data_IF_756750086884
#
_entry.id   IF_756750086884
#
_cell.length_a   1.000
_cell.length_b   1.000
_cell.length_c   1.000
_cell.angle_alpha   90.00
_cell.angle_beta   90.00
_cell.angle_gamma   90.00
#
_symmetry.space_group_name_H-M   'P 1'
#
loop_
_entity.id
_entity.type
_entity.pdbx_description
1 polymer ?
#
# COMPACT_ATOMS: atom_id res chain seq x y z
N UNK A 1 -14.98 -35.59 -0.63
CA UNK A 1 -16.04 -34.31 -1.24
C UNK A 1 -15.36 -33.67 0.45
N UNK A 2 -13.88 -33.30 0.84
CA UNK A 2 -13.94 -32.52 2.14
C UNK A 2 -14.53 -31.29 2.08
N UNK A 3 -15.08 -30.47 2.92
CA UNK A 3 -15.56 -29.34 3.50
C UNK A 3 -14.67 -28.07 3.51
N UNK A 4 -13.81 -28.33 3.45
CA UNK A 4 -12.44 -27.55 3.24
C UNK A 4 -12.17 -26.75 2.27
N UNK A 5 -12.40 -27.57 1.46
CA UNK A 5 -12.18 -26.93 -0.27
C UNK A 5 -13.81 -25.68 -0.35
N UNK A 6 -14.52 -25.78 -0.27
CA UNK A 6 -15.19 -25.14 -0.15
C UNK A 6 -15.51 -23.71 1.33
N UNK A 7 -14.58 -23.89 1.91
CA UNK A 7 -14.10 -22.47 2.55
C UNK A 7 -13.06 -21.76 1.67
N UNK A 8 -12.20 -21.96 0.68
CA UNK A 8 -11.24 -21.47 -0.26
C UNK A 8 -11.78 -20.69 -1.03
N UNK A 9 -13.28 -21.15 -1.36
CA UNK A 9 -14.11 -20.51 -2.76
C UNK A 9 -14.70 -19.11 -1.83
N UNK A 10 -14.87 -19.07 -1.04
CA UNK A 10 -15.77 -18.01 -0.21
C UNK A 10 -15.05 -16.77 -0.29
N UNK A 11 -14.69 -16.40 -1.41
CA UNK A 11 -14.28 -15.02 -2.04
C UNK A 11 -15.28 -13.97 -2.13
N UNK A 12 -16.65 -13.92 -1.77
CA UNK A 12 -17.52 -13.63 -2.43
C UNK A 12 -17.99 -12.12 -2.39
N UNK A 13 -17.52 -10.87 -2.91
CA UNK A 13 -17.30 -9.86 -2.66
C UNK A 13 -16.44 -8.83 -3.33
N UNK A 14 -16.25 -9.02 -4.82
CA UNK A 14 -15.97 -7.96 -5.40
C UNK A 14 -17.40 -6.78 -5.78
N UNK A 15 -17.79 -6.32 -4.78
CA UNK A 15 -18.23 -4.85 -5.12
C UNK A 15 -16.93 -4.15 -5.21
N UNK A 16 -17.47 -3.24 -6.60
CA UNK A 16 -16.64 -2.43 -6.68
C UNK A 16 -16.56 -1.33 -5.67
N UNK A 17 -14.95 -1.79 -4.33
CA UNK A 17 -15.06 -0.87 -3.47
C UNK A 17 -14.77 1.04 -3.88
N UNK A 18 -16.18 1.41 -3.62
CA UNK A 18 -16.24 2.71 -3.87
C UNK A 18 -14.94 4.13 -2.89
N UNK A 19 -14.39 3.58 -2.13
CA UNK A 19 -13.57 3.86 -1.36
C UNK A 19 -12.17 3.58 -1.77
N UNK A 20 -11.78 2.84 -2.86
CA UNK A 20 -10.49 2.77 -3.62
C UNK A 20 -10.78 2.50 -5.30
N UNK A 21 -11.20 3.32 -6.14
CA UNK A 21 -11.38 3.71 -6.87
C UNK A 21 -10.03 3.03 -7.70
N UNK A 22 -9.02 3.55 -7.34
CA UNK A 22 -7.70 3.03 -8.29
C UNK A 22 -6.79 1.48 -7.23
N UNK A 23 -7.80 1.03 -7.19
CA UNK A 23 -7.20 -0.45 -6.27
C UNK A 23 -6.79 -1.16 -7.40
N UNK A 24 -5.58 -1.52 -7.63
CA UNK A 24 -5.76 -2.70 -8.36
C UNK A 24 -5.90 -4.09 -8.67
N UNK A 25 -6.32 -4.82 -9.63
CA UNK A 25 -6.97 -5.81 -10.18
C UNK A 25 -6.48 -6.46 -8.83
N UNK A 26 -7.94 -7.11 -8.33
CA UNK A 26 -7.76 -8.62 -6.86
C UNK A 26 -7.37 -7.68 -5.67
N UNK A 27 -7.13 -6.34 -5.43
CA UNK A 27 -6.71 -6.18 -4.33
C UNK A 27 -8.19 -5.81 -3.10
N UNK A 28 -7.81 -6.06 -2.04
CA UNK A 28 -9.12 -5.67 -1.24
C UNK A 28 -8.73 -5.26 0.00
N UNK A 29 -9.52 -4.43 1.28
CA UNK A 29 -9.00 -4.16 2.04
C UNK A 29 -8.98 -5.06 3.19
N UNK A 30 -9.16 -6.22 3.10
CA UNK A 30 -8.93 -7.74 3.63
C UNK A 30 -7.48 -7.67 3.72
N UNK A 31 -6.76 -7.49 2.25
CA UNK A 31 -5.37 -7.86 1.75
C UNK A 31 -4.76 -7.18 2.42
N UNK A 32 -4.99 -5.53 2.33
CA UNK A 32 -4.29 -5.10 2.90
C UNK A 32 -3.79 -4.91 4.13
N UNK A 33 -5.30 -5.01 5.27
CA UNK A 33 -4.91 -5.01 6.83
C UNK A 33 -4.32 -6.79 6.71
N UNK A 34 -4.62 -7.20 6.41
CA UNK A 34 -3.00 -8.98 6.30
C UNK A 34 -1.76 -8.22 6.00
N UNK A 35 -1.78 -7.46 5.16
CA UNK A 35 -0.61 -7.35 4.67
C UNK A 35 0.04 -6.33 5.77
N UNK A 36 -0.51 -5.37 6.02
CA UNK A 36 -0.36 -4.31 6.93
C UNK A 36 0.56 -4.94 8.71
N UNK A 37 -0.62 -5.72 8.56
CA UNK A 37 -0.33 -6.82 10.14
C UNK A 37 0.92 -7.63 10.38
N UNK A 38 1.46 -8.14 9.12
CA UNK A 38 2.68 -9.34 8.43
C UNK A 38 3.89 -7.88 8.64
N UNK A 39 3.81 -6.90 8.60
CA UNK A 39 4.69 -5.14 8.56
C UNK A 39 4.53 -4.46 10.49
N UNK A 40 3.81 -5.35 11.29
CA UNK A 40 3.86 -5.15 12.65
C UNK A 40 2.64 -3.71 12.52
N UNK A 41 1.90 -2.75 11.18
CA UNK A 41 1.11 -1.62 11.00
C UNK A 41 -0.35 -2.10 11.72
N UNK A 42 -1.19 -0.84 12.15
CA UNK A 42 -2.22 -1.21 11.68
C UNK A 42 -3.15 -0.06 11.08
N UNK A 43 -4.10 -0.73 10.13
CA UNK A 43 -4.31 0.72 9.50
C UNK A 43 -5.57 1.81 9.97
N UNK A 44 -4.94 2.64 10.01
CA UNK A 44 -6.15 3.90 10.82
C UNK A 44 -6.01 4.79 9.43
N UNK A 45 -6.71 5.92 9.66
CA UNK A 45 -7.37 6.87 8.91
C UNK A 45 -6.48 7.48 7.60
N UNK A 46 -5.09 7.76 8.61
CA UNK A 46 -4.34 8.06 7.75
C UNK A 46 -2.78 7.31 6.84
N UNK A 47 -3.07 5.90 7.53
CA UNK A 47 -2.44 5.20 6.74
C UNK A 47 -3.45 4.72 5.86
N UNK A 48 -4.93 4.48 5.53
CA UNK A 48 -5.30 4.19 4.40
C UNK A 48 -5.54 5.56 3.53
N UNK A 49 -5.70 6.85 3.70
CA UNK A 49 -5.58 8.02 3.14
C UNK A 49 -4.06 7.58 2.42
N UNK A 50 -2.84 7.55 2.90
CA UNK A 50 -1.67 6.96 2.44
C UNK A 50 -1.96 6.02 0.87
N UNK A 51 -2.52 5.02 1.54
CA UNK A 51 -3.04 3.71 0.66
C UNK A 51 -3.63 3.91 -0.65
N UNK A 52 -4.62 5.17 -0.97
CA UNK A 52 -5.01 5.72 -1.69
C UNK A 52 -4.61 6.45 -2.46
N UNK A 53 -3.91 7.32 -1.81
CA UNK A 53 -3.33 8.43 -2.24
C UNK A 53 -2.04 7.58 -3.62
N UNK A 54 -1.32 6.47 -2.85
CA UNK A 54 -0.12 5.98 -4.01
C UNK A 54 -1.46 5.36 -4.83
N UNK A 55 -2.52 4.31 -4.70
CA UNK A 55 -3.15 3.95 -5.84
C UNK A 55 -3.45 5.24 -6.75
N UNK A 56 -3.60 6.25 -6.20
CA UNK A 56 -4.78 7.38 -7.10
C UNK A 56 -3.40 7.98 -8.36
N UNK A 57 -1.84 7.19 -7.73
CA UNK A 57 -0.49 8.37 -7.99
C UNK A 57 -0.06 7.58 -9.32
N UNK A 58 -0.40 5.48 -8.90
CA UNK A 58 -0.31 5.04 -10.07
C UNK A 58 -1.15 4.63 -10.79
N UNK A 59 -2.13 5.08 -10.78
CA UNK A 59 -3.36 5.37 -11.97
C UNK A 59 -3.36 6.21 -12.74
N UNK A 60 -2.72 6.86 -12.24
CA UNK A 60 -2.02 8.42 -13.22
C UNK A 60 -1.16 8.15 -14.02
N UNK A 61 0.01 7.45 -13.56
CA UNK A 61 1.29 6.97 -14.37
C UNK A 61 1.28 5.90 -15.13
N UNK A 62 2.00 5.23 -15.90
CA UNK A 62 2.40 3.68 -16.13
C UNK A 62 3.26 3.29 -15.49
N UNK A 63 2.98 2.11 -15.06
CA UNK A 63 3.43 1.53 -13.50
C UNK A 63 5.17 0.77 -13.93
N UNK A 64 5.51 0.82 -14.98
CA UNK A 64 6.81 0.91 -15.27
C UNK A 64 7.20 2.13 -15.67
N UNK A 65 7.08 3.61 -15.48
CA UNK A 65 7.65 4.73 -15.84
C UNK A 65 7.84 5.44 -14.45
N UNK A 66 7.02 4.63 -13.53
CA UNK A 66 7.33 5.72 -11.61
C UNK A 66 8.55 5.99 -10.92
N UNK A 67 8.57 6.91 -11.37
CA UNK A 67 9.74 8.01 -10.86
C UNK A 67 9.93 7.63 -9.36
N UNK A 68 10.72 7.65 -8.88
CA UNK A 68 11.01 7.67 -7.20
C UNK A 68 10.87 8.70 -6.78
N UNK A 69 11.63 9.84 -6.73
CA UNK A 69 11.70 11.08 -6.54
C UNK A 69 10.32 11.63 -6.65
N UNK A 70 9.72 11.94 -7.92
CA UNK A 70 8.18 12.47 -8.64
C UNK A 70 7.19 11.88 -7.47
N UNK A 71 7.17 10.55 -7.13
CA UNK A 71 6.70 9.60 -6.18
C UNK A 71 6.64 10.36 -4.56
N UNK A 72 8.07 10.71 -4.73
CA UNK A 72 8.14 10.86 -2.83
C UNK A 72 7.77 12.51 -2.93
N UNK A 73 8.08 13.55 -3.80
CA UNK A 73 7.87 15.00 -3.67
C UNK A 73 5.98 14.95 -3.78
N UNK A 74 5.48 13.96 -4.46
CA UNK A 74 4.29 14.27 -4.67
C UNK A 74 3.51 13.60 -3.47
N UNK A 75 3.87 12.94 -2.84
CA UNK A 75 3.28 12.05 -1.06
C UNK A 75 3.85 13.25 -0.05
N UNK A 76 5.20 14.31 0.06
CA UNK A 76 5.69 15.00 0.39
C UNK A 76 4.59 16.13 0.54
N UNK A 77 4.18 16.66 -0.92
CA UNK A 77 3.43 17.71 -0.98
C UNK A 77 1.71 17.29 -0.61
N UNK A 78 1.58 16.02 -1.20
CA UNK A 78 -0.07 15.84 -0.49
C UNK A 78 -0.31 15.76 1.08
N UNK A 79 0.55 15.52 1.62
CA UNK A 79 0.85 15.32 2.94
C UNK A 79 1.82 16.53 3.83
N UNK A 80 1.58 17.47 2.69
CA UNK A 80 2.23 18.82 3.58
C UNK A 80 1.63 19.26 4.97
N UNK A 81 0.37 19.35 5.08
CA UNK A 81 0.26 20.14 6.08
C UNK A 81 0.01 18.65 7.63
N UNK A 82 0.13 17.87 7.44
CA UNK A 82 0.32 16.75 8.67
C UNK A 82 2.04 16.73 8.36
N UNK A 83 2.31 17.25 8.22
CA UNK A 83 3.98 17.30 8.38
C UNK A 83 4.67 16.51 6.84
N UNK A 84 4.04 16.61 5.91
CA UNK A 84 5.06 15.63 4.50
C UNK A 84 5.64 14.66 5.07
N UNK A 85 6.69 14.45 4.29
CA UNK A 85 7.63 13.12 3.98
C UNK A 85 8.16 12.36 5.17
N UNK A 86 8.24 13.10 6.34
CA UNK A 86 8.41 13.15 7.80
C UNK A 86 7.05 12.54 8.49
N UNK A 87 6.67 12.50 7.96
CA UNK A 87 5.21 12.37 9.02
C UNK A 87 4.86 10.45 8.07
N UNK A 88 5.18 10.58 6.98
CA UNK A 88 4.82 9.07 6.56
C UNK A 88 5.89 8.11 7.55
N UNK A 89 6.86 8.54 7.24
CA UNK A 89 8.22 7.65 8.08
C UNK A 89 7.69 7.08 9.68
N UNK A 90 6.60 8.05 9.56
CA UNK A 90 5.82 7.84 11.55
C UNK A 90 4.86 6.82 11.02
N UNK A 91 4.46 6.78 10.01
CA UNK A 91 2.86 6.20 9.82
C UNK A 91 4.03 4.33 8.93
N UNK A 92 4.57 4.69 8.57
CA UNK A 92 5.46 3.71 7.56
C UNK A 92 7.12 3.79 7.95
N UNK A 93 7.62 2.99 9.27
CA UNK A 93 9.00 3.04 9.32
C UNK A 93 10.04 2.42 8.33
N UNK A 94 9.31 1.61 8.05
CA UNK A 94 9.94 0.69 7.03
C UNK A 94 10.36 1.74 5.75
N UNK A 95 9.79 2.40 5.64
CA UNK A 95 9.48 3.29 4.37
C UNK A 95 8.14 3.65 3.61
N UNK A 96 7.81 4.92 3.73
CA UNK A 96 6.29 5.05 3.38
C UNK A 96 6.12 4.88 1.67
N UNK A 97 6.88 4.41 1.15
CA UNK A 97 6.97 4.07 -0.56
C UNK A 97 6.99 2.55 -0.23
N UNK A 98 8.04 2.06 0.44
CA UNK A 98 8.01 0.84 0.14
C UNK A 98 6.92 -0.46 1.03
N UNK A 99 6.69 0.31 2.08
CA UNK A 99 5.62 -0.35 2.90
C UNK A 99 4.17 0.19 2.48
N UNK A 100 4.15 1.30 2.00
CA UNK A 100 3.04 1.72 1.36
C UNK A 100 2.75 1.30 0.05
N UNK A 101 3.68 0.85 -0.75
CA UNK A 101 3.17 -0.16 -2.01
C UNK A 101 2.65 -1.27 -1.59
N UNK A 102 3.72 -1.94 -1.34
CA UNK A 102 3.57 -3.16 -1.11
C UNK A 102 2.14 -3.96 -0.35
N UNK A 103 1.97 -2.86 0.85
CA UNK A 103 0.25 -2.67 0.96
C UNK A 103 -0.96 -2.43 0.77
N UNK A 104 -0.87 -1.31 -0.23
CA UNK A 104 -1.61 -0.81 -1.25
C UNK A 104 -1.94 -2.07 -3.19
N UNK A 105 -1.40 -2.78 -2.88
CA UNK A 105 -1.11 -3.86 -3.89
C UNK A 105 0.06 -3.57 -4.62
N UNK A 106 0.86 -2.74 -4.86
CA UNK A 106 1.62 -1.75 -5.77
C UNK A 106 2.67 -2.46 -5.52
N UNK A 107 3.59 -2.35 -6.79
CA UNK A 107 4.85 -2.58 -7.11
C UNK A 107 5.85 -1.49 -6.80
N UNK A 108 6.41 -1.50 -5.82
CA UNK A 108 7.17 -0.39 -5.33
C UNK A 108 8.30 -0.49 -6.10
N UNK A 109 8.72 1.09 -6.54
CA UNK A 109 9.83 1.58 -7.55
C UNK A 109 11.09 1.13 -7.34
N UNK A 110 12.17 0.78 -8.52
CA UNK A 110 13.27 0.82 -8.11
C UNK A 110 13.85 1.29 -7.20
N UNK A 111 14.92 1.01 -6.06
CA UNK A 111 15.45 2.07 -5.26
C UNK A 111 14.74 2.39 -4.17
N UNK A 112 13.19 2.26 -3.95
CA UNK A 112 12.61 2.01 -2.57
C UNK A 112 12.69 0.60 -1.91
N UNK A 113 14.18 0.80 -0.92
CA UNK A 113 14.84 -0.77 -0.96
C UNK A 113 14.05 -0.46 0.65
N UNK A 114 13.68 -1.38 0.96
CA UNK A 114 13.17 -1.86 2.33
C UNK A 114 14.59 -2.09 3.14
N UNK A 115 14.97 -0.96 3.98
CA UNK A 115 15.88 -1.39 5.35
C UNK A 115 15.85 -2.54 5.98
N UNK A 116 14.73 -3.01 6.61
CA UNK A 116 13.94 -3.74 7.66
C UNK A 116 14.11 -5.15 7.29
N UNK A 117 13.69 -5.65 6.39
CA UNK A 117 13.84 -7.34 5.97
C UNK A 117 15.00 -8.09 5.42
N UNK A 118 16.04 -8.30 6.79
CA UNK A 118 16.41 -9.14 6.93
C UNK A 118 18.03 -8.87 6.20
N UNK A 119 18.82 -9.60 7.19
CA UNK A 119 19.89 -10.21 7.24
C UNK A 119 20.37 -9.55 8.80
N UNK A 120 19.37 -10.99 9.51
CA UNK A 120 19.84 -11.51 10.71
C UNK A 120 20.51 -13.02 10.16
N UNK A 121 21.99 -13.05 10.27
CA UNK A 121 22.99 -13.98 10.22
C UNK A 121 22.98 -14.19 11.57
#
# INVERSE_FOLDING_TARGET
MTLIEEIVAGGAGAGKNTRFPHAPEGWTEALAVESARREDLELDDERWETLRALQEYYARHEATAVNLRELHDALDEKFHRQGGIRHLYRLFPGGPVAQGCRIAGLQAPAGATDKGFGSVA
#
